data_IF_176270996142
#
_entry.id   IF_176270996142
#
_cell.length_a   1.000
_cell.length_b   1.000
_cell.length_c   1.000
_cell.angle_alpha   90.00
_cell.angle_beta   90.00
_cell.angle_gamma   90.00
#
_symmetry.space_group_name_H-M   'P 1'
#
loop_
_entity.id
_entity.type
_entity.pdbx_description
1 polymer ?
#
# COMPACT_ATOMS: atom_id res chain seq x y z
N UNK A 1 -29.76 15.05 38.21
CA UNK A 1 -28.79 15.03 37.10
C UNK A 1 -28.86 13.81 36.89
N UNK A 2 -29.33 12.90 35.99
CA UNK A 2 -29.20 11.59 35.15
C UNK A 2 -28.39 11.11 34.28
N UNK A 3 -26.97 11.42 34.27
CA UNK A 3 -26.30 11.12 33.15
C UNK A 3 -26.07 9.31 33.21
N UNK A 4 -26.68 8.96 32.59
CA UNK A 4 -26.31 7.47 32.46
C UNK A 4 -26.71 6.83 31.39
N UNK A 5 -25.77 6.57 30.14
CA UNK A 5 -25.89 4.89 29.00
C UNK A 5 -26.44 5.08 28.10
N UNK A 6 -25.92 6.25 27.33
CA UNK A 6 -26.16 5.61 25.72
C UNK A 6 -24.55 5.30 25.26
N UNK A 7 -24.19 4.07 25.15
CA UNK A 7 -23.23 3.45 24.48
C UNK A 7 -23.84 3.93 22.82
N UNK A 8 -23.42 4.60 22.22
CA UNK A 8 -23.36 5.13 21.09
C UNK A 8 -23.67 3.65 20.12
N UNK A 9 -25.07 3.12 19.47
CA UNK A 9 -25.45 1.93 18.80
C UNK A 9 -24.73 2.38 17.47
N UNK A 10 -24.33 3.18 17.26
CA UNK A 10 -23.93 3.35 15.69
C UNK A 10 -23.94 2.61 14.17
N UNK A 11 -24.31 1.44 14.61
CA UNK A 11 -25.01 0.41 13.74
C UNK A 11 -26.32 0.09 13.75
N UNK A 12 -26.98 1.56 14.29
CA UNK A 12 -28.60 1.79 14.31
C UNK A 12 -28.94 3.25 13.63
N UNK A 13 -27.80 3.46 12.90
CA UNK A 13 -28.12 4.80 12.13
C UNK A 13 -28.62 4.39 10.84
N UNK A 14 -29.47 5.38 9.91
CA UNK A 14 -29.92 5.08 9.13
C UNK A 14 -29.60 4.87 7.48
N UNK A 15 -27.93 5.74 7.57
CA UNK A 15 -26.82 5.18 6.98
C UNK A 15 -26.23 3.70 7.25
N UNK A 16 -26.72 3.58 8.08
CA UNK A 16 -25.66 1.87 8.26
C UNK A 16 -26.50 1.03 7.59
N UNK A 17 -25.76 0.31 6.98
CA UNK A 17 -25.94 -1.17 5.82
C UNK A 17 -26.73 -1.96 6.61
N UNK A 18 -28.26 -2.32 6.33
CA UNK A 18 -29.08 -2.92 7.26
C UNK A 18 -28.70 -4.28 6.68
N UNK A 19 -29.53 -5.46 7.53
CA UNK A 19 -29.23 -6.89 7.31
C UNK A 19 -29.53 -7.56 5.68
N UNK A 20 -30.00 -6.91 5.20
CA UNK A 20 -30.66 -7.31 3.57
C UNK A 20 -29.55 -6.66 2.74
N UNK A 21 -28.64 -5.28 2.94
CA UNK A 21 -27.53 -4.64 1.72
C UNK A 21 -26.40 -5.79 2.35
N UNK A 22 -26.10 -6.39 3.90
CA UNK A 22 -24.92 -7.16 3.97
C UNK A 22 -25.40 -8.67 2.87
N UNK A 23 -26.85 -8.76 3.03
CA UNK A 23 -27.16 -10.34 2.66
C UNK A 23 -27.11 -10.21 1.14
N UNK A 24 -27.63 -8.61 0.48
CA UNK A 24 -27.49 -8.60 -1.02
C UNK A 24 -26.18 -8.82 -1.32
N UNK A 25 -24.93 -8.03 -0.72
CA UNK A 25 -23.59 -8.29 -1.23
C UNK A 25 -23.28 -9.82 -0.99
N UNK A 26 -23.44 -9.87 0.01
CA UNK A 26 -22.92 -11.73 0.57
C UNK A 26 -23.97 -12.94 -0.61
N UNK A 27 -24.60 -12.68 -0.78
CA UNK A 27 -25.55 -13.46 -2.31
C UNK A 27 -24.78 -13.62 -3.13
N UNK A 28 -24.41 -11.95 -4.09
CA UNK A 28 -24.34 -11.74 -5.11
C UNK A 28 -22.46 -12.01 -5.19
N UNK A 29 -21.75 -11.75 -4.45
CA UNK A 29 -20.22 -12.24 -4.41
C UNK A 29 -20.43 -13.58 -3.32
N UNK A 30 -19.78 -14.57 -3.97
CA UNK A 30 -18.92 -15.91 -2.53
C UNK A 30 -17.67 -14.76 -2.30
N UNK A 31 -17.76 -14.76 -1.35
CA UNK A 31 -17.03 -13.99 -0.99
C UNK A 31 -15.74 -14.86 0.02
N UNK A 32 -15.76 -16.08 -0.16
CA UNK A 32 -15.25 -17.02 0.29
C UNK A 32 -14.33 -17.75 -1.03
N UNK A 33 -14.65 -17.61 -2.33
CA UNK A 33 -14.03 -17.79 -3.87
C UNK A 33 -12.92 -16.67 -3.96
N UNK A 34 -12.03 -17.57 -3.79
CA UNK A 34 -10.52 -16.81 -3.56
C UNK A 34 -10.74 -15.47 -4.87
N UNK A 35 -11.01 -15.73 -5.84
CA UNK A 35 -11.70 -14.88 -7.31
C UNK A 35 -12.43 -13.51 -7.03
N UNK A 36 -13.29 -13.85 -5.93
CA UNK A 36 -13.95 -12.77 -5.12
C UNK A 36 -13.30 -11.77 -4.28
N UNK A 37 -12.66 -12.49 -3.44
CA UNK A 37 -12.46 -12.09 -2.68
C UNK A 37 -11.82 -10.56 -2.43
N UNK A 38 -12.56 -9.38 -1.26
CA UNK A 38 -11.78 -8.17 -1.56
C UNK A 38 -10.59 -7.88 -0.95
N UNK A 39 -9.58 -7.14 -1.97
CA UNK A 39 -8.65 -7.11 -1.93
C UNK A 39 -7.86 -5.72 -1.56
N UNK A 40 -8.50 -5.22 -0.01
CA UNK A 40 -8.29 -4.10 0.48
C UNK A 40 -7.04 -3.67 0.51
N UNK A 41 -6.75 -2.18 0.11
CA UNK A 41 -5.81 -1.01 0.12
C UNK A 41 -5.83 -0.62 1.32
N UNK A 42 -5.19 -0.51 2.52
CA UNK A 42 -5.39 0.45 3.62
C UNK A 42 -4.44 1.78 3.37
N UNK A 43 -5.27 2.84 2.65
CA UNK A 43 -4.09 3.93 2.71
C UNK A 43 -3.09 4.53 3.90
N UNK A 44 -1.67 4.91 3.84
CA UNK A 44 -0.70 5.21 5.17
C UNK A 44 -1.59 6.43 5.24
N UNK A 45 -2.68 7.46 4.78
CA UNK A 45 -2.96 8.61 5.01
C UNK A 45 -3.50 8.51 6.21
N UNK A 46 -4.57 6.98 6.30
CA UNK A 46 -5.19 6.72 7.90
C UNK A 46 -4.57 6.72 8.72
N UNK A 47 -2.79 6.67 8.85
CA UNK A 47 -2.14 6.89 9.96
C UNK A 47 -1.40 8.46 9.78
N UNK A 48 -1.95 9.58 9.36
CA UNK A 48 -1.61 11.00 9.28
C UNK A 48 -0.61 10.69 7.88
N UNK A 49 -0.01 10.36 7.12
CA UNK A 49 0.98 10.34 6.26
C UNK A 49 0.52 11.00 4.91
N UNK A 50 1.03 12.35 4.47
CA UNK A 50 0.82 12.92 2.96
C UNK A 50 1.38 11.92 1.85
N UNK A 51 0.93 11.38 1.22
CA UNK A 51 1.51 10.55 0.26
C UNK A 51 2.38 11.21 -0.69
N UNK A 52 1.70 12.22 -1.53
CA UNK A 52 2.16 13.32 -2.08
C UNK A 52 3.74 13.70 -2.11
N UNK A 53 3.74 14.36 -0.72
CA UNK A 53 4.68 14.92 -0.37
C UNK A 53 5.90 14.17 -0.13
N UNK A 54 5.74 12.71 0.07
CA UNK A 54 7.06 11.96 -0.12
C UNK A 54 7.26 11.33 -1.47
N UNK A 55 6.41 11.61 -2.46
CA UNK A 55 6.61 10.95 -3.79
C UNK A 55 7.82 12.17 -4.56
N UNK A 56 6.78 12.99 -3.92
CA UNK A 56 7.57 14.72 -4.59
C UNK A 56 8.75 15.30 -4.07
N UNK A 57 8.20 16.31 -2.98
CA UNK A 57 8.91 16.98 -2.24
C UNK A 57 9.92 16.19 -1.46
N UNK A 58 9.88 15.02 -0.99
CA UNK A 58 10.74 14.16 0.13
C UNK A 58 11.83 13.34 -0.92
N UNK A 59 11.55 13.40 -2.14
CA UNK A 59 12.88 13.18 -2.86
C UNK A 59 13.43 14.30 -3.89
N UNK A 60 13.16 15.49 -3.57
CA UNK A 60 13.73 16.93 -3.70
C UNK A 60 13.19 16.91 -5.13
N UNK A 61 12.15 16.95 -5.64
CA UNK A 61 11.43 17.58 -6.97
C UNK A 61 10.26 18.52 -6.29
N UNK A 62 10.01 19.50 -7.33
CA UNK A 62 9.05 20.21 -7.31
C UNK A 62 7.33 19.70 -7.68
N UNK A 63 6.28 20.10 -7.06
CA UNK A 63 5.11 20.01 -7.40
C UNK A 63 5.51 19.36 -8.64
N UNK A 64 5.57 20.20 -9.81
CA UNK A 64 4.76 20.19 -11.48
C UNK A 64 6.60 19.51 -12.03
N UNK A 65 7.45 19.38 -11.53
CA UNK A 65 8.49 18.46 -12.19
C UNK A 65 8.04 17.27 -12.03
N UNK A 66 8.89 16.69 -13.46
CA UNK A 66 8.50 15.52 -13.95
C UNK A 66 9.77 14.86 -13.04
N UNK A 67 10.06 13.26 -12.33
CA UNK A 67 11.16 12.46 -12.21
C UNK A 67 12.14 12.84 -13.73
N UNK A 68 13.82 12.66 -13.52
CA UNK A 68 14.74 12.71 -14.67
C UNK A 68 14.49 10.91 -15.31
N UNK A 69 14.80 11.25 -16.24
CA UNK A 69 14.82 9.74 -16.89
C UNK A 69 16.46 8.89 -16.66
N UNK A 70 16.57 7.75 -16.80
CA UNK A 70 15.21 6.72 -16.87
C UNK A 70 14.79 6.63 -16.00
N UNK A 71 13.54 6.01 -16.10
CA UNK A 71 12.71 5.66 -15.32
C UNK A 71 12.29 4.08 -14.99
N UNK A 72 12.35 3.84 -13.81
CA UNK A 72 12.59 2.28 -13.23
C UNK A 72 11.50 1.65 -12.06
N UNK A 73 10.86 0.50 -11.67
CA UNK A 73 10.58 0.31 -11.34
C UNK A 73 10.87 0.11 -9.83
N UNK A 74 10.44 0.15 -8.84
CA UNK A 74 11.02 -0.25 -7.47
C UNK A 74 11.13 -1.93 -7.10
N UNK A 75 12.25 -2.17 -6.91
CA UNK A 75 12.43 -3.55 -6.61
C UNK A 75 12.93 -3.90 -5.16
N UNK A 76 11.68 -4.98 -4.67
CA UNK A 76 12.12 -5.71 -3.06
C UNK A 76 12.56 -7.20 -3.38
N UNK A 77 13.56 -7.20 -1.98
CA UNK A 77 14.93 -8.24 -2.16
C UNK A 77 13.42 -9.45 -2.14
N UNK A 78 14.10 -10.83 -2.67
CA UNK A 78 13.40 -11.54 -2.43
C UNK A 78 13.13 -12.50 -1.08
N UNK A 79 12.75 -12.93 -0.27
CA UNK A 79 12.47 -13.48 0.80
C UNK A 79 12.06 -15.17 0.95
N UNK A 80 13.08 -15.77 0.93
CA UNK A 80 13.48 -17.21 1.34
C UNK A 80 11.83 -17.66 2.53
N UNK A 81 10.52 -18.37 1.72
CA UNK A 81 9.36 -19.07 2.31
C UNK A 81 9.54 -19.86 3.46
N UNK A 82 10.65 -21.26 3.05
CA UNK A 82 10.83 -21.93 3.62
C UNK A 82 11.74 -22.00 4.58
N UNK A 83 10.86 -22.13 5.97
CA UNK A 83 10.70 -22.32 7.29
C UNK A 83 10.62 -20.75 7.87
N UNK A 84 10.10 -19.59 6.91
CA UNK A 84 9.85 -18.86 7.43
C UNK A 84 8.60 -17.76 8.06
N UNK A 85 8.66 -17.40 9.18
CA UNK A 85 7.19 -16.83 9.85
C UNK A 85 6.06 -16.92 9.12
N UNK A 86 6.01 -16.47 7.95
CA UNK A 86 4.70 -16.21 7.11
C UNK A 86 4.63 -17.45 6.31
N UNK A 87 5.41 -18.56 6.58
CA UNK A 87 5.29 -19.54 5.29
C UNK A 87 3.94 -20.59 5.68
N UNK A 88 3.09 -20.57 6.59
CA UNK A 88 1.33 -20.75 6.91
C UNK A 88 0.62 -19.89 6.08
N UNK A 89 0.90 -18.77 5.43
CA UNK A 89 0.27 -17.91 4.74
C UNK A 89 0.13 -18.78 2.90
N UNK A 90 -0.24 -19.81 2.54
CA UNK A 90 -0.76 -20.30 1.46
C UNK A 90 -0.72 -19.41 0.53
N UNK A 91 -1.02 -18.78 0.50
CA UNK A 91 -1.69 -17.56 -0.40
C UNK A 91 -0.74 -16.86 -0.80
N UNK A 92 0.16 -16.19 0.00
CA UNK A 92 1.77 -15.64 0.10
C UNK A 92 2.74 -16.43 -0.75
N UNK A 93 2.77 -18.34 -0.10
CA UNK A 93 3.29 -19.07 -0.56
C UNK A 93 3.65 -19.21 -2.59
N UNK A 94 1.93 -19.20 -2.67
CA UNK A 94 1.58 -19.08 -3.94
C UNK A 94 2.08 -17.80 -4.91
N UNK A 95 2.03 -16.75 -4.14
CA UNK A 95 2.38 -15.18 -4.62
C UNK A 95 3.69 -15.21 -5.21
N UNK A 96 4.52 -15.74 -4.30
CA UNK A 96 6.10 -15.91 -4.51
C UNK A 96 6.93 -16.55 -5.47
N UNK A 97 5.75 -17.56 -6.15
CA UNK A 97 5.92 -18.54 -6.96
C UNK A 97 5.40 -17.93 -8.21
N UNK A 98 4.46 -17.43 -8.48
CA UNK A 98 3.82 -16.74 -9.37
C UNK A 98 4.06 -15.85 -10.33
N UNK A 99 4.29 -16.24 -11.35
CA UNK A 99 4.39 -14.81 -12.43
C UNK A 99 3.94 -14.20 -12.87
N UNK A 100 4.62 -12.83 -13.18
CA UNK A 100 3.42 -11.64 -12.95
C UNK A 100 2.74 -12.23 -14.87
N UNK A 101 1.70 -11.53 -14.47
CA UNK A 101 0.32 -12.03 -15.61
C UNK A 101 -0.52 -10.83 -15.14
N UNK A 102 -1.36 -10.10 -16.10
CA UNK A 102 -2.45 -9.28 -16.71
C UNK A 102 -3.47 -9.39 -16.04
N UNK A 103 -3.72 -10.71 -15.65
CA UNK A 103 -4.88 -11.57 -14.79
C UNK A 103 -4.79 -11.25 -13.41
N UNK A 104 -3.78 -11.44 -13.01
CA UNK A 104 -3.77 -10.90 -11.39
C UNK A 104 -3.28 -9.30 -11.44
N UNK A 105 -3.64 -8.37 -12.17
CA UNK A 105 -3.76 -6.98 -12.21
C UNK A 105 -5.12 -6.18 -11.68
N UNK A 106 -4.72 -5.66 -10.49
CA UNK A 106 -5.78 -5.39 -10.08
C UNK A 106 -6.19 -3.84 -10.22
N UNK A 107 -7.03 -3.61 -11.20
CA UNK A 107 -7.30 -2.02 -11.71
C UNK A 107 -8.10 -1.44 -11.43
N UNK A 108 -8.84 -1.75 -10.41
CA UNK A 108 -9.40 -0.71 -9.52
C UNK A 108 -8.78 0.05 -8.71
N UNK A 109 -7.41 -0.61 -7.99
CA UNK A 109 -6.52 -0.07 -7.29
C UNK A 109 -5.38 1.05 -8.03
N UNK A 110 -5.62 1.33 -9.35
CA UNK A 110 -4.85 2.37 -10.02
C UNK A 110 -5.31 3.88 -9.94
N UNK A 111 -6.60 4.15 -9.73
CA UNK A 111 -7.21 4.91 -9.29
C UNK A 111 -6.83 5.72 -8.00
N UNK A 112 -6.45 4.33 -6.79
CA UNK A 112 -5.76 4.71 -5.95
C UNK A 112 -4.58 5.29 -5.51
N UNK A 113 -3.94 4.70 -6.46
CA UNK A 113 -1.98 4.51 -6.80
C UNK A 113 -1.95 6.09 -7.52
N UNK A 114 -3.17 6.81 -8.30
CA UNK A 114 -2.78 7.93 -9.05
C UNK A 114 -3.00 9.24 -7.60
N UNK A 115 -4.02 8.59 -7.24
CA UNK A 115 -4.84 9.57 -6.30
C UNK A 115 -3.96 10.37 -5.17
N UNK A 116 -2.88 8.54 -4.96
CA UNK A 116 -2.03 9.01 -3.64
C UNK A 116 -0.78 9.76 -4.36
N UNK A 117 -0.29 10.39 -5.30
CA UNK A 117 0.21 10.79 -5.73
C UNK A 117 -0.06 12.13 -6.49
N UNK A 118 -1.30 12.69 -5.79
CA UNK A 118 -1.78 14.19 -6.30
C UNK A 118 -1.59 14.78 -7.54
N UNK A 119 -1.47 14.27 -8.24
CA UNK A 119 -1.08 14.18 -9.28
C UNK A 119 -1.15 13.43 -10.95
N UNK A 120 -1.39 13.81 -12.11
CA UNK A 120 -1.79 12.83 -12.87
C UNK A 120 0.09 12.38 -13.76
N UNK A 121 0.19 11.28 -13.39
CA UNK A 121 1.17 11.19 -14.26
C UNK A 121 1.56 9.94 -14.58
N UNK A 122 2.29 9.23 -15.43
CA UNK A 122 2.45 8.17 -15.45
C UNK A 122 2.89 6.45 -14.66
N UNK A 123 2.05 5.76 -14.48
CA UNK A 123 2.71 4.82 -13.79
C UNK A 123 3.88 4.44 -13.36
N UNK A 124 4.45 4.31 -14.39
CA UNK A 124 5.97 4.15 -14.19
C UNK A 124 6.85 5.25 -13.91
N UNK A 125 6.55 6.44 -13.95
CA UNK A 125 6.75 7.82 -13.19
C UNK A 125 6.69 7.64 -11.36
N UNK A 126 5.12 6.86 -11.30
CA UNK A 126 5.25 6.66 -9.84
C UNK A 126 5.93 5.67 -9.43
N UNK A 127 5.83 4.93 -10.32
CA UNK A 127 6.90 3.78 -9.79
C UNK A 127 8.55 4.11 -8.99
N UNK A 128 8.92 4.94 -10.24
CA UNK A 128 10.65 5.28 -9.95
C UNK A 128 10.44 6.36 -9.20
N UNK A 129 9.57 7.14 -8.66
CA UNK A 129 9.51 8.01 -7.17
C UNK A 129 9.52 7.28 -5.97
N UNK A 130 8.13 6.29 -5.91
CA UNK A 130 8.46 5.50 -5.09
C UNK A 130 9.85 4.53 -5.06
N UNK A 131 10.74 4.45 -6.26
CA UNK A 131 12.10 3.69 -6.47
C UNK A 131 13.17 4.71 -5.63
N UNK A 132 13.22 5.36 -5.97
CA UNK A 132 14.10 6.89 -5.00
C UNK A 132 13.56 7.13 -3.60
N UNK A 133 12.32 7.19 -3.93
CA UNK A 133 11.73 7.08 -1.82
C UNK A 133 12.63 5.81 -1.32
N UNK A 134 12.83 4.76 -1.78
CA UNK A 134 13.61 3.75 -1.14
C UNK A 134 14.84 3.48 -1.18
N UNK A 135 15.61 4.70 -2.17
CA UNK A 135 16.51 4.57 -2.23
C UNK A 135 17.32 5.55 -1.75
N UNK A 136 16.58 6.28 -1.54
CA UNK A 136 17.07 7.97 -0.42
C UNK A 136 16.72 8.18 1.03
N UNK A 137 15.94 6.74 1.16
CA UNK A 137 15.55 6.54 2.69
C UNK A 137 14.83 7.79 3.44
N UNK A 138 13.84 7.71 2.15
CA UNK A 138 12.49 8.85 2.47
C UNK A 138 11.55 8.46 2.76
N UNK A 139 11.22 8.41 4.42
CA UNK A 139 10.52 8.48 5.74
C UNK A 139 10.93 7.28 5.71
N UNK A 140 9.88 6.50 6.88
CA UNK A 140 9.51 5.25 7.05
C UNK A 140 9.64 4.20 6.17
N UNK A 141 10.38 3.06 6.00
CA UNK A 141 10.72 2.21 5.25
C UNK A 141 9.61 1.30 4.94
N UNK A 142 9.05 1.03 5.57
CA UNK A 142 7.40 0.69 5.69
C UNK A 142 6.23 1.17 5.01
N UNK A 143 6.56 2.10 4.45
CA UNK A 143 5.94 3.24 3.87
C UNK A 143 6.01 2.99 2.45
N UNK A 144 7.11 2.97 2.13
CA UNK A 144 7.85 2.96 0.37
C UNK A 144 7.99 1.58 0.50
N UNK A 145 7.53 0.72 1.03
CA UNK A 145 7.91 -0.95 0.40
C UNK A 145 6.38 -1.32 0.22
N UNK A 146 5.24 -0.60 1.40
CA UNK A 146 3.88 -0.93 0.69
C UNK A 146 3.47 0.10 -0.56
N UNK A 147 3.95 1.11 -0.72
CA UNK A 147 3.36 1.51 -1.53
C UNK A 147 4.31 0.75 -3.50
N UNK A 148 5.20 0.17 -3.30
CA UNK A 148 5.84 -0.58 -4.06
C UNK A 148 5.10 -1.90 -3.88
N UNK A 149 4.67 -2.24 -3.68
CA UNK A 149 3.42 -3.48 -3.13
C UNK A 149 2.09 -2.69 -3.66
N UNK A 150 1.69 -1.80 -3.43
CA UNK A 150 0.65 -0.80 -4.29
C UNK A 150 1.15 -1.23 -5.89
N UNK A 151 1.86 -0.44 -6.22
CA UNK A 151 2.32 -0.70 -7.55
C UNK A 151 2.45 -1.75 -8.23
N UNK A 152 3.05 -2.99 -7.82
CA UNK A 152 3.11 -4.34 -8.12
C UNK A 152 1.62 -4.78 -8.46
N UNK A 153 0.89 -4.73 -7.44
CA UNK A 153 -0.50 -5.34 -7.54
C UNK A 153 -1.61 -4.38 -8.56
N UNK A 154 -0.92 -3.36 -9.12
CA UNK A 154 -1.89 -2.40 -9.96
C UNK A 154 -0.87 -3.01 -11.28
N UNK A 155 0.29 -3.95 -11.37
CA UNK A 155 0.52 -4.03 -12.63
C UNK A 155 0.71 -5.80 -12.87
N UNK A 156 0.22 -6.26 -11.53
CA UNK A 156 -0.63 -8.01 -12.01
C UNK A 156 0.75 -8.44 -11.16
N UNK A 157 1.80 -8.12 -10.90
CA UNK A 157 3.37 -9.51 -10.11
C UNK A 157 2.63 -9.61 -9.12
N UNK A 158 2.49 -10.78 -8.61
CA UNK A 158 2.15 -11.20 -7.18
C UNK A 158 3.27 -11.37 -6.41
N UNK A 159 4.62 -11.30 -7.48
CA UNK A 159 6.10 -12.09 -6.71
C UNK A 159 6.35 -11.05 -6.18
N UNK A 160 6.49 -9.82 -6.75
CA UNK A 160 6.95 -8.61 -6.41
C UNK A 160 6.44 -7.70 -5.59
N UNK A 161 4.91 -7.81 -5.45
CA UNK A 161 4.01 -7.62 -4.42
C UNK A 161 4.47 -8.08 -3.34
N UNK A 162 4.71 -9.02 -3.03
CA UNK A 162 4.79 -10.23 -1.84
C UNK A 162 5.90 -10.03 -1.35
N UNK A 163 6.84 -9.96 -2.16
CA UNK A 163 8.17 -9.46 -1.38
C UNK A 163 8.16 -8.00 -0.97
N UNK A 164 7.43 -7.23 -1.38
CA UNK A 164 7.10 -5.74 -0.85
C UNK A 164 6.29 -5.53 0.54
N UNK A 165 5.63 -6.36 0.20
CA UNK A 165 4.63 -6.76 1.62
C UNK A 165 5.65 -7.14 2.83
N UNK A 166 6.39 -8.46 2.40
CA UNK A 166 6.96 -8.85 3.40
C UNK A 166 7.58 -7.90 4.24
N UNK A 167 8.46 -7.30 3.09
CA UNK A 167 9.44 -6.32 3.96
C UNK A 167 8.79 -5.24 4.76
N UNK A 168 7.28 -4.53 4.10
CA UNK A 168 6.89 -3.84 5.06
C UNK A 168 6.61 -4.40 5.89
N UNK A 169 6.17 -5.46 6.62
CA UNK A 169 5.61 -6.20 8.01
C UNK A 169 6.56 -6.32 8.49
N UNK A 170 7.86 -7.33 8.20
CA UNK A 170 8.95 -7.46 8.93
C UNK A 170 9.57 -6.70 9.22
N UNK A 171 9.73 -5.37 9.03
CA UNK A 171 11.07 -4.70 9.22
C UNK A 171 10.77 -4.17 10.63
N UNK A 172 11.82 -4.13 11.31
CA UNK A 172 11.53 -4.07 13.21
C UNK A 172 11.28 -2.37 13.35
N UNK A 173 10.43 -1.98 14.01
CA UNK A 173 10.38 -0.76 14.09
C UNK A 173 11.27 0.19 14.80
N UNK A 174 13.08 -0.05 14.77
CA UNK A 174 13.53 0.82 15.27
C UNK A 174 14.88 1.03 14.99
N UNK A 175 15.39 0.59 13.53
CA UNK A 175 16.40 1.25 13.20
C UNK A 175 16.83 2.80 13.33
N UNK A 176 16.85 3.06 13.81
CA UNK A 176 17.17 4.92 13.74
C UNK A 176 17.95 4.97 12.46
N UNK A 177 17.79 6.15 11.89
CA UNK A 177 18.49 6.55 10.33
C UNK A 177 19.62 6.43 10.96
N UNK A 178 20.87 5.69 10.13
CA UNK A 178 22.06 6.15 10.06
C UNK A 178 21.68 7.74 9.84
N UNK A 179 22.33 8.78 11.17
CA UNK A 179 22.47 9.93 11.20
C UNK A 179 22.68 10.32 9.72
N UNK A 180 22.16 11.46 9.55
CA UNK A 180 22.42 12.80 8.86
C UNK A 180 21.16 13.40 8.54
N UNK A 181 21.32 14.60 9.48
CA UNK A 181 20.55 15.57 9.44
C UNK A 181 18.86 15.97 9.00
N UNK A 182 18.05 15.62 9.47
CA UNK A 182 16.39 16.37 9.58
C UNK A 182 16.75 17.51 10.77
N UNK A 183 17.59 18.38 11.14
CA UNK A 183 17.27 19.76 11.52
C UNK A 183 16.94 20.85 10.98
N UNK A 184 16.71 21.01 9.67
CA UNK A 184 16.06 21.87 8.84
C UNK A 184 15.07 22.36 8.33
N UNK A 185 13.71 22.07 8.95
CA UNK A 185 12.64 22.24 8.34
C UNK A 185 11.40 22.28 8.96
N UNK A 186 12.02 23.65 10.44
CA UNK A 186 10.86 24.22 11.10
C UNK A 186 11.84 25.53 11.38
N UNK A 187 11.36 26.43 10.47
CA UNK A 187 11.19 27.66 10.43
C UNK A 187 9.74 28.20 9.99
#
# INVERSE_FOLDING_TARGET
ATWSTVRDRFWRRADWPNSVDCQAIVSRTDIFNQKWFPQVFISPENKGYVIADYLTRGIGLESHEEHPLPWREPYCKPVDMVGHELSFLTGLVTAVHTRPSPEYAETRLKSVLVRLADRIMEDIEIAQRIRSMMENDVGPRWLSTNLAALYWRVKGNPKQAAYCLIEAILEPVGTAPPTLHWYSLRK
#
